data_IF_498782457392
#
_entry.id   IF_498782457392
#
_cell.length_a   1.000
_cell.length_b   1.000
_cell.length_c   1.000
_cell.angle_alpha   90.00
_cell.angle_beta   90.00
_cell.angle_gamma   90.00
#
_symmetry.space_group_name_H-M   'P 1'
#
loop_
_entity.id
_entity.type
_entity.pdbx_description
1 polymer ?
#
# COMPACT_ATOMS: atom_id res chain seq x y z
N UNK A 1 -9.40 -26.75 29.92
CA UNK A 1 -8.85 -26.98 28.08
C UNK A 1 -9.27 -26.10 27.11
N UNK A 2 -10.38 -25.27 27.74
CA UNK A 2 -10.95 -24.77 26.06
C UNK A 2 -10.37 -23.32 25.61
N UNK A 3 -9.83 -22.39 26.88
CA UNK A 3 -9.06 -21.33 26.03
C UNK A 3 -8.01 -21.37 25.80
N UNK A 4 -6.54 -22.79 25.69
CA UNK A 4 -5.64 -22.78 25.02
C UNK A 4 -5.45 -23.07 23.63
N UNK A 5 -6.87 -24.01 22.94
CA UNK A 5 -7.33 -24.28 22.09
C UNK A 5 -7.65 -22.97 20.93
N UNK A 6 -8.07 -22.19 21.98
CA UNK A 6 -8.76 -20.87 20.97
C UNK A 6 -7.43 -19.92 20.79
N UNK A 7 -6.61 -19.92 21.40
CA UNK A 7 -5.28 -19.25 21.32
C UNK A 7 -4.53 -20.13 19.88
N UNK A 8 -4.62 -21.66 19.76
CA UNK A 8 -3.77 -22.62 18.94
C UNK A 8 -4.81 -22.36 17.39
N UNK A 9 -6.19 -21.69 17.71
CA UNK A 9 -6.61 -21.44 16.17
C UNK A 9 -6.80 -19.91 16.23
N UNK A 10 -6.72 -18.92 16.88
CA UNK A 10 -6.43 -17.56 16.20
C UNK A 10 -4.96 -17.79 15.84
N UNK A 11 -4.21 -18.14 16.34
CA UNK A 11 -2.26 -18.35 16.02
C UNK A 11 -2.70 -18.65 14.11
N UNK A 12 -3.52 -19.56 13.95
CA UNK A 12 -2.76 -20.50 12.96
C UNK A 12 -4.27 -19.57 12.15
N UNK A 13 -4.87 -18.78 12.67
CA UNK A 13 -5.98 -17.90 11.85
C UNK A 13 -5.17 -16.49 11.18
N UNK A 14 -4.28 -16.01 12.28
CA UNK A 14 -3.30 -15.27 11.85
C UNK A 14 -2.31 -15.47 10.85
N UNK A 15 -1.89 -16.67 10.81
CA UNK A 15 -0.94 -16.89 9.83
C UNK A 15 -1.18 -17.15 8.53
N UNK A 16 -2.72 -17.76 8.59
CA UNK A 16 -3.56 -17.95 7.40
C UNK A 16 -3.80 -16.49 7.03
N UNK A 17 -4.28 -15.51 7.26
CA UNK A 17 -4.33 -14.45 7.09
C UNK A 17 -3.33 -13.33 6.42
N UNK A 18 -2.39 -13.62 7.12
CA UNK A 18 -0.76 -13.09 6.52
C UNK A 18 -0.39 -13.45 5.43
N UNK A 19 -0.64 -15.36 5.30
CA UNK A 19 -0.70 -16.14 4.09
C UNK A 19 -1.08 -15.30 2.73
N UNK A 20 -2.72 -15.22 2.70
CA UNK A 20 -3.57 -14.51 2.21
C UNK A 20 -3.11 -13.19 1.37
N UNK A 21 -3.06 -12.31 2.57
CA UNK A 21 -2.67 -10.91 1.93
C UNK A 21 -1.19 -11.24 1.73
N UNK A 22 -0.07 -11.33 1.39
CA UNK A 22 0.91 -11.85 0.86
C UNK A 22 0.79 -12.50 -0.81
N UNK A 23 -0.33 -13.46 -0.73
CA UNK A 23 -0.59 -13.72 -1.80
C UNK A 23 -1.35 -12.79 -3.06
N UNK A 24 -2.79 -12.02 -1.91
CA UNK A 24 -3.05 -11.16 -2.78
C UNK A 24 -2.19 -9.77 -2.98
N UNK A 25 -1.00 -9.05 -2.35
CA UNK A 25 0.08 -8.62 -3.22
C UNK A 25 0.56 -8.86 -4.36
N UNK A 26 0.46 -10.27 -4.42
CA UNK A 26 1.19 -10.71 -5.70
C UNK A 26 0.38 -11.00 -6.76
N UNK A 27 -0.81 -11.63 -6.94
CA UNK A 27 -1.89 -11.86 -7.76
C UNK A 27 -3.08 -11.26 -7.86
N UNK A 28 -3.45 -9.97 -7.06
CA UNK A 28 -4.11 -8.82 -7.42
C UNK A 28 -3.72 -7.96 -7.53
N UNK A 29 -4.38 -7.29 -8.90
CA UNK A 29 -3.83 -5.78 -9.58
C UNK A 29 -4.18 -5.02 -8.63
N UNK A 30 -3.09 -3.53 -8.59
CA UNK A 30 -3.23 -2.54 -7.49
C UNK A 30 -4.83 -1.85 -7.29
N UNK A 31 -5.36 -1.46 -8.50
CA UNK A 31 -6.80 -1.28 -8.44
C UNK A 31 -7.42 -1.63 -7.25
N UNK A 32 -7.93 -3.22 -7.17
CA UNK A 32 -8.43 -3.86 -6.64
C UNK A 32 -7.82 -3.83 -5.01
N UNK A 33 -6.77 -3.54 -4.93
CA UNK A 33 -5.89 -3.56 -3.57
C UNK A 33 -6.85 -2.89 -2.97
N UNK A 34 -6.94 -1.62 -3.01
CA UNK A 34 -7.36 -0.78 -2.07
C UNK A 34 -8.49 -1.09 -1.06
N UNK A 35 -9.68 -1.81 -1.65
CA UNK A 35 -10.55 -2.48 -0.78
C UNK A 35 -10.44 -3.84 0.19
N UNK A 36 -9.38 -4.74 -0.24
CA UNK A 36 -8.89 -5.41 0.41
C UNK A 36 -8.12 -4.91 1.51
N UNK A 37 -7.35 -4.07 1.33
CA UNK A 37 -6.22 -3.72 2.21
C UNK A 37 -6.48 -2.99 3.46
N UNK A 38 -7.74 -2.27 3.39
CA UNK A 38 -9.02 -1.68 4.05
C UNK A 38 -9.54 -2.51 5.23
N UNK A 39 -10.19 -3.94 4.81
CA UNK A 39 -10.40 -5.01 5.84
C UNK A 39 -9.41 -5.56 6.38
N UNK A 40 -8.22 -5.70 5.77
CA UNK A 40 -7.33 -6.63 5.84
C UNK A 40 -6.42 -5.66 7.47
N UNK A 41 -6.37 -4.49 6.87
CA UNK A 41 -5.64 -3.84 7.98
C UNK A 41 -6.97 -3.52 9.51
N UNK A 42 -7.82 -2.91 8.98
CA UNK A 42 -8.69 -3.15 9.98
C UNK A 42 -9.22 -4.40 11.28
N UNK A 43 -8.73 -5.63 10.34
CA UNK A 43 -8.67 -6.79 10.99
C UNK A 43 -7.75 -7.16 12.15
N UNK A 44 -6.34 -6.68 11.02
CA UNK A 44 -5.02 -6.86 12.35
C UNK A 44 -4.82 -5.77 13.26
N UNK A 45 -5.68 -4.58 13.18
CA UNK A 45 -5.99 -3.84 14.39
C UNK A 45 -6.56 -4.07 15.12
N UNK A 46 -7.58 -4.91 15.49
CA UNK A 46 -8.54 -5.06 16.08
C UNK A 46 -7.83 -6.92 16.67
N UNK A 47 -7.23 -7.68 15.95
CA UNK A 47 -7.13 -9.10 16.30
C UNK A 47 -5.58 -9.28 16.92
N UNK A 48 -4.98 -8.24 16.38
CA UNK A 48 -3.47 -8.04 16.87
C UNK A 48 -3.05 -7.63 18.42
N UNK A 49 -3.82 -6.82 18.74
CA UNK A 49 -3.76 -6.53 20.38
C UNK A 49 -4.22 -7.35 21.39
N UNK A 50 -5.75 -8.29 20.62
CA UNK A 50 -6.16 -9.05 21.67
C UNK A 50 -5.10 -10.68 21.96
N UNK A 51 -4.50 -10.60 20.39
CA UNK A 51 -3.55 -11.75 20.41
C UNK A 51 -2.16 -11.65 21.14
N UNK A 52 -1.60 -10.18 21.35
CA UNK A 52 -0.36 -10.19 22.09
C UNK A 52 -0.94 -10.26 23.46
N UNK A 53 -2.69 -9.42 23.74
CA UNK A 53 -2.72 -9.77 25.38
C UNK A 53 -2.66 -10.81 25.84
N UNK A 54 -3.20 -11.86 25.21
CA UNK A 54 -3.37 -13.39 24.81
C UNK A 54 -1.72 -13.75 25.22
N UNK A 55 -0.66 -13.65 24.69
CA UNK A 55 0.45 -13.95 25.01
C UNK A 55 1.26 -13.79 26.10
N UNK A 56 0.57 -12.47 26.44
CA UNK A 56 1.41 -11.61 27.80
C UNK A 56 0.56 -12.51 28.73
N UNK A 57 -0.45 -12.75 28.83
CA UNK A 57 -1.46 -13.50 29.70
C UNK A 57 -1.23 -14.54 30.12
N UNK A 58 -1.32 -15.66 28.95
CA UNK A 58 -0.21 -16.97 29.15
C UNK A 58 0.83 -16.84 29.32
N UNK A 59 2.08 -16.14 28.88
CA UNK A 59 3.20 -15.72 29.34
C UNK A 59 3.18 -15.93 31.04
N UNK A 60 2.86 -15.15 31.96
CA UNK A 60 2.71 -14.15 33.01
C UNK A 60 2.18 -15.82 33.52
N UNK A 61 0.57 -15.92 33.45
CA UNK A 61 -0.06 -17.16 33.31
C UNK A 61 1.14 -18.74 33.93
N UNK A 62 1.69 -19.25 33.06
CA UNK A 62 2.47 -20.69 33.11
C UNK A 62 3.66 -20.25 33.65
N UNK A 63 4.62 -19.25 34.24
CA UNK A 63 5.89 -18.67 34.85
C UNK A 63 6.12 -19.36 35.78
N UNK A 64 4.63 -19.34 36.86
CA UNK A 64 5.04 -20.91 38.39
C UNK A 64 5.55 -21.96 38.07
N UNK A 65 3.94 -22.31 36.94
CA UNK A 65 4.52 -24.22 36.64
C UNK A 65 5.60 -23.88 35.52
N UNK A 66 5.99 -23.76 35.14
CA UNK A 66 6.83 -24.07 33.98
C UNK A 66 8.47 -24.44 34.59
N UNK A 67 8.87 -23.79 36.34
CA UNK A 67 10.23 -23.86 36.71
C UNK A 67 10.31 -25.67 37.44
N UNK A 68 9.74 -26.13 37.14
CA UNK A 68 9.87 -27.53 38.50
C UNK A 68 10.43 -28.88 37.06
N UNK A 69 9.65 -28.96 35.76
CA UNK A 69 9.63 -30.09 34.88
C UNK A 69 9.69 -29.75 33.89
N UNK A 70 10.54 -28.88 33.18
CA UNK A 70 10.73 -28.70 31.59
C UNK A 70 12.37 -28.10 31.50
N UNK A 71 12.84 -27.56 32.37
CA UNK A 71 14.25 -26.74 32.70
C UNK A 71 15.14 -27.30 31.89
N UNK A 72 15.66 -28.31 31.12
CA UNK A 72 16.78 -28.86 30.48
C UNK A 72 16.34 -28.52 28.53
N UNK A 73 15.64 -28.93 28.10
CA UNK A 73 15.69 -29.24 26.72
C UNK A 73 14.56 -28.88 26.19
N UNK A 74 13.52 -28.14 26.57
CA UNK A 74 12.02 -27.35 26.29
C UNK A 74 12.65 -25.72 25.93
N UNK A 75 13.37 -25.27 26.82
CA UNK A 75 13.57 -24.07 26.97
C UNK A 75 14.87 -23.75 25.80
N UNK A 76 15.19 -24.36 24.58
CA UNK A 76 16.21 -24.07 23.60
C UNK A 76 15.11 -24.02 22.22
N UNK A 77 14.32 -25.00 22.25
CA UNK A 77 13.12 -25.08 21.29
C UNK A 77 12.72 -23.85 20.99
N UNK A 78 11.84 -23.63 22.54
CA UNK A 78 10.79 -22.61 22.47
C UNK A 78 11.54 -20.78 22.37
N UNK A 79 13.13 -20.43 22.76
CA UNK A 79 13.78 -19.65 22.88
C UNK A 79 14.02 -19.62 20.96
N UNK A 80 14.34 -20.65 20.46
CA UNK A 80 14.66 -20.41 18.81
C UNK A 80 13.58 -19.77 18.22
N UNK A 81 12.26 -20.99 18.54
CA UNK A 81 10.95 -20.37 17.64
C UNK A 81 10.83 -18.65 17.80
N UNK A 82 10.55 -18.47 18.88
CA UNK A 82 10.21 -16.91 19.68
C UNK A 82 11.42 -15.96 18.70
N UNK A 83 12.31 -16.27 18.52
CA UNK A 83 13.78 -16.03 18.00
C UNK A 83 13.84 -15.37 16.75
N UNK A 84 13.27 -16.47 16.20
CA UNK A 84 13.00 -16.75 14.85
C UNK A 84 11.63 -15.95 14.31
N UNK A 85 10.66 -16.01 15.33
CA UNK A 85 9.52 -15.19 14.64
C UNK A 85 9.68 -13.21 15.04
N UNK A 86 10.52 -13.01 16.20
CA UNK A 86 11.01 -11.61 15.68
C UNK A 86 12.26 -11.20 14.89
N UNK A 87 12.59 -12.23 14.40
CA UNK A 87 14.06 -11.89 12.87
C UNK A 87 12.51 -11.91 11.61
N UNK A 88 11.57 -12.62 11.71
CA UNK A 88 10.71 -12.18 10.77
C UNK A 88 9.57 -11.41 10.52
N UNK A 89 9.47 -10.70 11.96
CA UNK A 89 8.58 -9.27 12.25
C UNK A 89 9.73 -8.60 11.86
N UNK A 90 10.86 -8.69 12.03
CA UNK A 90 11.98 -7.33 11.52
C UNK A 90 12.03 -7.28 10.22
N UNK A 91 12.23 -8.34 10.37
CA UNK A 91 12.48 -8.26 8.18
C UNK A 91 11.43 -8.11 7.37
N UNK A 92 9.93 -8.24 8.04
CA UNK A 92 9.05 -7.57 7.54
C UNK A 92 8.74 -6.09 7.85
N UNK A 93 9.26 -5.49 9.09
CA UNK A 93 9.02 -4.06 9.36
C UNK A 93 10.02 -3.34 8.26
N UNK A 94 11.30 -3.90 8.12
CA UNK A 94 12.56 -3.34 6.89
C UNK A 94 12.06 -3.36 5.77
N UNK A 95 11.56 -4.59 5.14
CA UNK A 95 10.79 -4.36 3.42
C UNK A 95 9.98 -3.22 3.19
N UNK A 96 8.62 -3.02 4.48
CA UNK A 96 7.76 -2.45 4.46
C UNK A 96 8.29 -0.40 4.47
N UNK A 97 9.15 -0.49 5.31
CA UNK A 97 10.38 0.61 5.12
C UNK A 97 11.08 1.05 4.23
N UNK A 98 11.81 -0.10 3.48
CA UNK A 98 12.32 0.18 2.37
C UNK A 98 11.24 0.32 0.98
N UNK A 99 10.04 -0.16 1.23
CA UNK A 99 9.00 -0.36 -0.12
C UNK A 99 8.57 1.22 -0.11
N UNK A 100 8.51 2.02 1.10
CA UNK A 100 7.91 3.09 1.81
C UNK A 100 8.80 4.10 0.72
N UNK A 101 9.96 4.06 1.08
CA UNK A 101 10.74 4.77 0.71
C UNK A 101 11.20 4.88 -0.49
N UNK A 102 11.07 3.81 -1.58
CA UNK A 102 11.04 3.35 -2.80
C UNK A 102 12.48 3.28 -3.34
N UNK A 103 13.26 2.78 -2.33
CA UNK A 103 14.81 2.20 -2.40
C UNK A 103 14.86 1.15 -3.13
N UNK A 104 14.29 -0.13 -3.15
CA UNK A 104 14.71 -1.33 -3.49
C UNK A 104 14.25 -1.10 -5.06
N UNK A 105 13.65 -0.46 -6.20
CA UNK A 105 13.59 -0.34 -7.10
C UNK A 105 13.48 0.72 -7.86
N UNK A 106 14.80 0.95 -8.96
CA UNK A 106 14.46 2.01 -9.87
C UNK A 106 13.65 1.92 -10.76
N UNK A 107 12.10 2.29 -10.40
CA UNK A 107 11.61 2.51 -11.66
C UNK A 107 11.70 3.46 -12.46
N UNK A 108 11.50 3.73 -13.90
CA UNK A 108 11.47 4.29 -14.97
C UNK A 108 10.34 5.62 -14.76
N UNK A 109 10.51 6.39 -15.39
CA UNK A 109 9.47 7.49 -14.65
C UNK A 109 9.11 8.82 -16.53
N UNK A 110 8.11 8.31 -16.39
CA UNK A 110 6.88 7.78 -16.45
C UNK A 110 6.89 6.16 -16.39
N UNK A 111 6.20 5.77 -14.82
CA UNK A 111 5.71 3.95 -14.79
C UNK A 111 4.95 4.00 -15.94
N UNK A 112 3.80 4.34 -15.89
CA UNK A 112 2.77 4.01 -17.19
C UNK A 112 2.48 5.11 -17.77
N UNK A 113 2.27 4.61 -19.14
CA UNK A 113 1.65 6.26 -20.66
C UNK A 113 0.64 5.61 -21.08
N UNK A 114 -0.54 5.80 -20.80
CA UNK A 114 -2.24 5.78 -21.24
C UNK A 114 -2.67 6.73 -22.02
N UNK A 115 -3.22 6.07 -22.75
CA UNK A 115 -3.98 7.10 -24.21
C UNK A 115 -3.43 7.27 -25.24
N UNK A 116 -3.28 8.42 -26.05
CA UNK A 116 -2.90 8.57 -27.57
C UNK A 116 -1.47 9.36 -27.43
N UNK A 117 -0.65 8.35 -27.14
CA UNK A 117 0.84 9.33 -27.18
C UNK A 117 1.28 10.47 -27.94
N UNK A 118 0.45 10.72 -28.83
CA UNK A 118 0.57 12.07 -30.21
C UNK A 118 -0.31 12.86 -29.45
N UNK A 119 -1.45 12.88 -28.09
CA UNK A 119 -1.77 14.30 -28.03
C UNK A 119 -1.53 15.26 -27.40
N UNK A 120 -1.72 16.32 -27.64
CA UNK A 120 -1.53 17.82 -27.43
C UNK A 120 -1.50 17.59 -26.17
N UNK A 121 -2.44 17.57 -25.73
CA UNK A 121 -2.63 17.54 -24.17
C UNK A 121 -2.24 16.81 -23.45
N UNK A 122 -0.87 16.53 -22.88
CA UNK A 122 -0.29 15.77 -21.67
C UNK A 122 -0.85 16.53 -20.52
N UNK A 123 -1.01 15.20 -19.69
CA UNK A 123 -1.23 14.72 -18.27
C UNK A 123 -0.36 13.84 -17.79
N UNK A 124 0.39 14.61 -16.23
CA UNK A 124 1.04 13.80 -15.76
C UNK A 124 0.71 13.89 -14.46
N UNK A 125 0.02 12.37 -14.06
CA UNK A 125 -0.17 12.44 -12.77
C UNK A 125 0.14 11.57 -12.02
N UNK A 126 0.38 12.51 -10.45
CA UNK A 126 1.40 12.14 -9.88
C UNK A 126 0.99 11.44 -8.61
N UNK A 127 1.01 10.18 -8.34
CA UNK A 127 0.06 8.98 -7.00
C UNK A 127 1.09 8.43 -5.86
N UNK A 128 0.78 8.25 -5.57
CA UNK A 128 1.05 7.29 -4.15
C UNK A 128 0.64 6.49 -4.04
N UNK A 129 0.86 5.13 -3.99
CA UNK A 129 0.10 3.86 -3.41
C UNK A 129 -0.72 3.67 -2.18
N UNK A 130 0.13 4.21 -1.02
CA UNK A 130 -0.23 4.22 0.19
C UNK A 130 -1.03 5.88 0.37
N UNK A 131 -0.99 6.36 -0.63
CA UNK A 131 -2.09 7.72 -0.23
C UNK A 131 -3.60 7.44 -0.18
N UNK A 132 -4.67 6.96 0.44
CA UNK A 132 -5.93 7.04 0.50
C UNK A 132 -6.89 7.57 -0.70
N UNK A 133 -6.31 9.19 -0.32
CA UNK A 133 -7.05 10.11 -1.92
C UNK A 133 -6.34 9.76 -3.17
N UNK A 134 -5.16 9.31 -3.50
CA UNK A 134 -4.93 8.68 -4.71
C UNK A 134 -5.47 8.06 -5.50
N UNK A 135 -6.45 6.76 -4.63
CA UNK A 135 -7.48 5.60 -4.44
C UNK A 135 -8.59 6.12 -4.88
N UNK A 136 -8.59 6.91 -4.62
CA UNK A 136 -10.25 8.09 -5.09
C UNK A 136 -10.40 8.31 -6.49
N UNK A 137 -8.82 9.50 -6.55
CA UNK A 137 -8.67 10.00 -8.09
C UNK A 137 -8.14 8.79 -8.70
N UNK A 138 -7.81 7.65 -8.64
CA UNK A 138 -7.51 6.66 -9.84
C UNK A 138 -9.14 6.39 -10.53
N UNK A 139 -10.17 6.45 -9.93
CA UNK A 139 -11.33 6.13 -10.25
C UNK A 139 -11.83 6.85 -11.54
N UNK A 140 -11.41 8.48 -10.95
CA UNK A 140 -11.49 9.71 -11.84
C UNK A 140 -10.34 9.84 -13.04
N UNK A 141 -9.22 9.39 -12.82
CA UNK A 141 -8.29 9.45 -13.89
C UNK A 141 -8.76 8.12 -14.78
N UNK A 142 -9.32 7.04 -14.42
CA UNK A 142 -9.71 5.73 -15.41
C UNK A 142 -11.80 6.11 -16.23
N UNK A 143 -12.45 7.19 -15.42
CA UNK A 143 -13.27 7.58 -15.96
C UNK A 143 -12.85 8.64 -17.26
N UNK A 144 -11.74 9.69 -17.18
CA UNK A 144 -11.54 10.60 -18.04
C UNK A 144 -10.58 10.02 -19.36
N UNK A 145 -9.73 8.94 -18.95
CA UNK A 145 -9.00 7.95 -19.86
C UNK A 145 -10.03 7.31 -20.53
N UNK A 146 -11.49 6.70 -20.24
CA UNK A 146 -12.18 6.26 -21.39
C UNK A 146 -13.16 7.24 -22.29
N UNK A 147 -13.15 8.17 -21.62
CA UNK A 147 -14.34 9.39 -22.37
C UNK A 147 -13.05 10.26 -23.16
N UNK A 148 -12.06 10.08 -23.11
CA UNK A 148 -10.77 11.46 -23.48
C UNK A 148 -9.78 10.30 -23.79
N UNK A 149 -9.56 9.67 -23.98
CA UNK A 149 -8.20 9.05 -24.08
C UNK A 149 -7.90 8.92 -25.72
N UNK A 150 -8.17 8.97 -26.58
CA UNK A 150 -7.82 9.34 -27.79
C UNK A 150 -7.41 10.74 -27.97
N UNK A 151 -7.57 11.54 -27.39
CA UNK A 151 -7.70 13.29 -27.11
C UNK A 151 -6.38 13.66 -25.95
N UNK A 152 -6.13 12.76 -24.90
CA UNK A 152 -4.84 12.77 -24.07
C UNK A 152 -3.98 12.02 -24.08
N UNK A 153 -2.87 12.43 -23.62
CA UNK A 153 -2.14 11.77 -23.13
C UNK A 153 -1.66 11.50 -21.54
N UNK A 154 -1.85 10.81 -21.19
CA UNK A 154 -1.49 10.38 -19.49
C UNK A 154 -0.40 9.93 -19.45
N UNK A 155 0.32 10.27 -18.34
CA UNK A 155 1.61 9.50 -17.61
C UNK A 155 1.37 9.59 -16.08
N UNK A 156 1.81 8.27 -15.40
CA UNK A 156 1.66 7.83 -14.19
C UNK A 156 2.72 7.76 -13.73
N UNK A 157 2.60 8.70 -12.74
CA UNK A 157 4.33 8.73 -11.89
C UNK A 157 4.10 8.24 -9.79
N UNK A 158 4.15 7.13 -9.78
CA UNK A 158 4.82 6.83 -8.35
C UNK A 158 5.61 7.83 -8.04
N UNK A 159 4.82 9.00 -7.05
CA UNK A 159 5.90 9.77 -6.59
C UNK A 159 7.00 9.46 -5.09
N UNK A 160 6.54 7.81 -4.93
CA UNK A 160 7.98 7.27 -4.06
C UNK A 160 9.27 6.92 -4.90
N UNK A 161 9.17 7.04 -6.49
CA UNK A 161 10.68 7.10 -7.17
C UNK A 161 10.53 7.80 -8.17
N UNK A 162 9.32 8.33 -8.66
CA UNK A 162 9.36 9.77 -9.53
C UNK A 162 9.30 11.32 -8.34
N UNK A 163 10.14 11.22 -7.42
CA UNK A 163 9.72 12.35 -7.01
C UNK A 163 10.59 13.94 -7.17
N UNK A 164 12.14 13.64 -7.87
CA UNK A 164 12.61 14.19 -8.32
C UNK A 164 12.32 15.50 -8.98
N UNK A 165 11.01 14.60 -10.29
CA UNK A 165 9.94 15.40 -11.32
C UNK A 165 9.25 15.96 -10.69
N UNK A 166 8.52 15.47 -9.20
CA UNK A 166 7.36 16.08 -9.12
C UNK A 166 8.15 17.33 -8.21
N UNK A 167 9.28 17.53 -7.82
CA UNK A 167 9.74 18.52 -6.62
C UNK A 167 10.33 19.58 -7.77
N UNK A 168 10.70 19.44 -8.81
CA UNK A 168 10.68 20.20 -9.78
C UNK A 168 9.81 20.55 -10.38
N UNK A 169 8.54 20.27 -10.03
CA UNK A 169 7.22 21.09 -10.66
C UNK A 169 6.92 21.86 -9.18
N UNK A 170 7.29 21.77 -8.30
CA UNK A 170 6.74 22.11 -6.98
C UNK A 170 5.54 21.35 -6.46
N UNK A 171 5.26 20.20 -6.69
CA UNK A 171 4.46 19.18 -6.26
C UNK A 171 4.98 18.73 -4.69
N UNK A 172 4.16 19.28 -3.69
CA UNK A 172 4.13 18.68 -2.21
C UNK A 172 3.49 17.55 -1.79
N UNK A 173 2.35 17.55 -2.52
CA UNK A 173 1.17 16.77 -1.74
C UNK A 173 0.57 15.38 -3.19
N UNK A 174 0.59 14.56 -2.58
CA UNK A 174 -0.20 13.71 -3.60
C UNK A 174 -1.92 13.42 -2.97
N UNK A 175 -2.45 13.19 -4.09
CA UNK A 175 -2.23 13.28 -5.42
C UNK A 175 -2.30 14.28 -6.15
N UNK A 176 -1.44 14.68 -7.49
CA UNK A 176 -1.34 15.54 -8.01
C UNK A 176 -1.02 15.46 -9.47
N UNK A 177 -1.86 16.54 -10.42
CA UNK A 177 -1.66 16.54 -11.56
C UNK A 177 -0.75 18.15 -12.21
N UNK A 178 -0.25 17.35 -13.41
CA UNK A 178 0.72 18.41 -14.15
C UNK A 178 -0.31 18.33 -15.92
N UNK A 179 -0.84 19.57 -16.39
CA UNK A 179 -1.32 19.43 -17.50
C UNK A 179 -0.36 20.85 -18.24
N UNK A 180 0.10 20.26 -19.38
CA UNK A 180 1.35 20.11 -20.59
C UNK A 180 0.52 20.55 -21.65
N UNK A 181 0.40 22.02 -22.13
CA UNK A 181 0.34 22.05 -23.46
C UNK A 181 0.67 23.33 -23.88
N UNK A 182 1.40 23.36 -25.35
CA UNK A 182 2.22 24.30 -26.29
C UNK A 182 2.54 24.63 -24.84
N UNK A 183 3.70 23.94 -24.07
CA UNK A 183 4.86 24.30 -23.41
C UNK A 183 4.63 25.21 -22.06
N UNK A 184 3.04 25.26 -21.93
CA UNK A 184 2.40 25.85 -20.67
C UNK A 184 2.18 24.52 -19.63
N UNK A 185 2.75 24.90 -18.38
CA UNK A 185 2.36 23.56 -17.39
C UNK A 185 1.45 24.03 -16.01
N UNK A 186 0.43 23.61 -16.22
CA UNK A 186 -0.37 24.00 -14.64
C UNK A 186 -0.62 23.29 -13.86
N UNK A 187 -0.24 22.72 -12.27
CA UNK A 187 -0.48 22.25 -11.68
C UNK A 187 -1.48 22.04 -11.03
N UNK A 188 -2.07 21.34 -10.23
CA UNK A 188 -3.22 20.92 -9.54
C UNK A 188 -2.89 19.87 -8.51
N UNK A 189 -3.59 19.57 -6.89
CA UNK A 189 -3.85 19.06 -6.08
C UNK A 189 -4.91 17.82 -6.73
N UNK A 190 -5.61 17.10 -5.48
CA UNK A 190 -6.83 16.98 -6.08
C UNK A 190 -8.04 17.18 -7.11
N UNK A 191 -8.80 16.62 -7.80
CA UNK A 191 -9.81 17.09 -9.19
C UNK A 191 -10.80 16.32 -8.41
N UNK A 192 -12.22 17.14 -8.97
CA UNK A 192 -13.22 16.14 -8.81
C UNK A 192 -13.11 15.96 -9.96
N UNK A 193 -14.40 14.85 -10.20
CA UNK A 193 -13.78 14.58 -12.16
C UNK A 193 -14.26 15.99 -13.34
N UNK A 194 -16.05 16.03 -12.39
CA UNK A 194 -16.53 17.25 -13.45
C UNK A 194 -14.90 18.68 -13.72
N UNK A 195 -13.84 19.07 -12.17
CA UNK A 195 -12.94 19.55 -12.78
C UNK A 195 -12.27 19.20 -13.78
N UNK A 196 -12.11 17.98 -13.17
CA UNK A 196 -10.60 17.26 -14.45
C UNK A 196 -11.35 17.42 -16.24
N UNK A 197 -12.54 17.04 -15.82
CA UNK A 197 -13.58 17.19 -17.24
C UNK A 197 -13.27 18.60 -18.26
N UNK A 198 -13.38 19.37 -17.30
CA UNK A 198 -13.82 20.90 -17.44
C UNK A 198 -11.90 21.25 -18.66
N UNK A 199 -11.11 21.23 -17.62
CA UNK A 199 -9.71 21.32 -17.73
C UNK A 199 -9.44 20.35 -19.31
N UNK A 200 -10.01 19.10 -19.13
CA UNK A 200 -9.93 19.00 -20.53
C UNK A 200 -10.57 19.21 -21.75
N UNK A 201 -11.41 19.62 -21.55
CA UNK A 201 -12.40 19.95 -22.48
C UNK A 201 -12.11 21.36 -23.19
N UNK A 202 -11.72 22.64 -22.19
CA UNK A 202 -10.55 23.70 -22.73
C UNK A 202 -10.18 24.01 -23.39
N UNK A 203 -9.40 22.30 -23.41
CA UNK A 203 -8.18 21.92 -24.23
C UNK A 203 -8.04 21.44 -25.09
N UNK A 204 -8.65 19.96 -25.05
CA UNK A 204 -9.09 19.23 -26.45
C UNK A 204 -10.53 19.25 -26.66
N UNK A 205 -10.96 20.04 -27.63
CA UNK A 205 -12.61 20.34 -28.36
C UNK A 205 -13.01 18.98 -27.97
N UNK A 206 -13.98 19.03 -27.03
CA UNK A 206 -15.09 18.26 -26.23
C UNK A 206 -16.31 18.66 -27.36
#
# INVERSE_FOLDING_TARGET
>A
MKIRKIKDFIGTLMVFLAVIFLLGLIFVPLQYFSSYATFIFNFFLIVLPIYLVAEIYYFVKDTPKRRESQKKEKTRKEKIISAVEWVFVGILLITLLLARNGTILKKECPETIQGNPNAELKIKYFFNPFCPSCWNQEIIVQNALEKYGERIRLERYDYRYCNTIGNQLGLMHMPAFSFEIANKTNNFGSLSDEKLSNIICDNVKC
#
